data_IF_621015395560
#
_entry.id   IF_621015395560
#
_cell.length_a   1.000
_cell.length_b   1.000
_cell.length_c   1.000
_cell.angle_alpha   90.00
_cell.angle_beta   90.00
_cell.angle_gamma   90.00
#
_symmetry.space_group_name_H-M   'P 1'
#
loop_
_entity.id
_entity.type
_entity.pdbx_description
1 polymer ?
#
# COMPACT_ATOMS: atom_id res chain seq x y z
N UNK A 1 -3.61 6.56 18.41
CA UNK A 1 -3.94 5.86 17.51
C UNK A 1 -2.78 6.99 16.21
N UNK A 2 -1.99 6.08 15.91
CA UNK A 2 -0.91 6.28 14.23
C UNK A 2 -1.94 6.76 13.64
N UNK A 3 -1.79 8.16 13.40
CA UNK A 3 -2.08 8.99 11.98
C UNK A 3 -1.13 8.69 10.73
N UNK A 4 -1.82 7.00 10.23
CA UNK A 4 -0.77 6.83 9.09
C UNK A 4 -1.23 7.95 7.33
N UNK A 5 -0.63 8.92 7.12
CA UNK A 5 -0.75 9.43 6.13
C UNK A 5 -1.15 8.71 5.15
N UNK A 6 -2.43 8.89 4.29
CA UNK A 6 -3.00 8.21 3.35
C UNK A 6 -2.10 8.38 2.30
N UNK A 7 -1.94 7.28 1.48
CA UNK A 7 -1.36 6.74 0.38
C UNK A 7 -1.61 8.04 -1.00
N UNK A 8 -0.49 8.39 -1.66
CA UNK A 8 -0.47 9.24 -3.10
C UNK A 8 -1.09 8.68 -3.88
N UNK A 9 -1.72 9.32 -4.59
CA UNK A 9 -2.36 9.21 -6.15
C UNK A 9 -1.00 8.44 -6.63
N UNK A 10 -1.40 7.03 -7.49
CA UNK A 10 -0.78 6.33 -8.45
C UNK A 10 -0.90 6.30 -9.67
N UNK A 11 -0.41 7.04 -10.95
CA UNK A 11 -1.21 7.53 -12.15
C UNK A 11 -0.54 6.55 -12.82
N UNK A 12 0.66 5.26 -12.51
CA UNK A 12 1.06 4.52 -13.29
C UNK A 12 2.61 4.60 -13.55
N UNK A 13 3.31 5.58 -13.06
CA UNK A 13 4.69 5.90 -12.93
C UNK A 13 5.38 5.10 -12.39
N UNK A 14 6.64 4.68 -12.75
CA UNK A 14 7.20 3.42 -12.19
C UNK A 14 8.13 4.29 -11.31
N UNK A 15 8.71 5.38 -11.05
CA UNK A 15 9.42 6.20 -10.16
C UNK A 15 8.86 6.15 -8.77
N UNK A 16 7.70 5.93 -9.07
CA UNK A 16 6.61 6.10 -7.71
C UNK A 16 6.01 4.61 -7.81
N UNK A 17 6.02 3.97 -8.44
CA UNK A 17 5.24 2.38 -7.69
C UNK A 17 6.14 1.70 -6.76
N UNK A 18 7.31 1.80 -6.18
CA UNK A 18 7.66 1.26 -5.17
C UNK A 18 7.19 1.83 -3.89
N UNK A 19 7.10 3.11 -4.24
CA UNK A 19 6.77 4.08 -2.95
C UNK A 19 5.13 3.58 -2.83
N UNK A 20 4.50 3.70 -3.74
CA UNK A 20 2.98 3.33 -3.57
C UNK A 20 2.89 2.33 -2.71
N UNK A 21 3.71 1.31 -3.22
CA UNK A 21 3.08 -0.28 -2.14
C UNK A 21 3.86 0.11 -0.61
N UNK A 22 4.89 0.40 -0.20
CA UNK A 22 5.44 1.04 0.90
C UNK A 22 4.55 1.73 1.35
N UNK A 23 3.61 2.81 0.91
CA UNK A 23 2.39 3.44 1.76
C UNK A 23 1.23 2.69 1.73
N UNK A 24 0.69 1.73 0.90
CA UNK A 24 0.01 0.96 1.12
C UNK A 24 0.09 -0.21 2.32
N UNK A 25 1.26 -0.74 2.58
CA UNK A 25 1.80 -1.65 3.29
C UNK A 25 1.70 -0.92 4.78
N UNK A 26 1.99 0.49 4.80
CA UNK A 26 1.89 1.27 6.04
C UNK A 26 0.42 1.35 6.65
N UNK A 27 -0.11 1.52 6.01
CA UNK A 27 -1.72 1.85 5.60
C UNK A 27 -2.42 -0.17 6.55
N UNK A 28 -1.96 -0.80 6.03
CA UNK A 28 -2.56 -2.13 6.03
C UNK A 28 -1.80 -2.32 7.27
N UNK A 29 -0.33 -2.14 8.47
CA UNK A 29 -0.06 -2.45 9.30
C UNK A 29 -0.47 -1.81 10.36
N UNK A 30 -0.93 -0.41 10.14
CA UNK A 30 -1.45 0.29 11.19
C UNK A 30 -3.15 -0.08 11.03
N UNK A 31 -3.73 -0.79 10.17
CA UNK A 31 -5.17 -0.90 10.29
C UNK A 31 -5.55 -2.29 9.82
N UNK A 32 -4.61 -3.30 10.70
CA UNK A 32 -4.76 -4.83 10.28
C UNK A 32 -6.32 -5.14 10.30
N UNK A 33 -6.89 -4.66 11.41
CA UNK A 33 -8.50 -5.15 11.84
C UNK A 33 -9.22 -4.90 10.84
N UNK A 34 -9.14 -3.84 9.41
CA UNK A 34 -9.48 -3.50 8.56
C UNK A 34 -9.49 -3.96 7.26
N UNK A 35 -8.37 -4.26 7.29
CA UNK A 35 -7.52 -5.11 5.94
C UNK A 35 -7.20 -6.53 6.20
N UNK A 36 -8.30 -7.02 6.52
CA UNK A 36 -7.86 -8.84 7.25
C UNK A 36 -8.03 -9.57 6.00
N UNK A 37 -8.70 -9.19 4.77
CA UNK A 37 -8.51 -9.87 3.23
C UNK A 37 -7.80 -8.87 2.56
N UNK A 38 -7.36 -9.78 1.64
CA UNK A 38 -6.42 -9.69 0.28
C UNK A 38 -7.32 -8.86 -0.52
N UNK A 39 -8.37 -9.21 -1.05
CA UNK A 39 -9.05 -8.34 -1.96
C UNK A 39 -9.73 -7.41 -0.94
N UNK A 40 -9.39 -6.75 0.17
CA UNK A 40 -9.66 -5.42 0.65
C UNK A 40 -8.91 -4.44 0.41
N UNK A 41 -7.88 -5.26 0.77
CA UNK A 41 -6.13 -4.20 0.39
C UNK A 41 -6.06 -4.15 -0.62
N UNK A 42 -6.53 -4.66 -1.70
CA UNK A 42 -6.62 -4.65 -3.75
C UNK A 42 -7.41 -3.92 -4.08
N UNK A 43 -8.93 -3.87 -3.23
CA UNK A 43 -9.80 -2.83 -3.81
C UNK A 43 -9.51 -1.49 -3.17
N UNK A 44 -8.44 -1.45 -2.19
CA UNK A 44 -8.43 0.01 -1.31
C UNK A 44 -7.51 0.38 -2.32
N UNK A 45 -6.09 -0.47 -2.70
CA UNK A 45 -4.58 0.07 -3.60
C UNK A 45 -5.71 1.17 -4.87
N UNK A 46 -6.57 -0.02 -5.63
CA UNK A 46 -7.07 0.39 -7.35
C UNK A 46 -7.90 2.00 -6.86
N UNK A 47 -8.46 2.09 -5.17
CA UNK A 47 -9.12 3.26 -5.39
C UNK A 47 -7.82 4.51 -5.37
N UNK A 48 -6.87 4.37 -4.94
CA UNK A 48 -5.55 5.10 -4.85
C UNK A 48 -4.94 5.10 -6.14
N UNK A 49 -5.30 3.90 -7.55
CA UNK A 49 -4.49 4.21 -8.82
C UNK A 49 -5.34 5.10 -9.44
N UNK A 50 -5.17 6.43 -9.11
CA UNK A 50 -5.73 7.59 -9.66
C UNK A 50 -4.64 8.15 -11.10
N UNK A 51 -5.21 7.72 -12.40
CA UNK A 51 -4.64 7.86 -13.22
C UNK A 51 -4.97 7.16 -14.79
N UNK A 52 -5.51 8.03 -15.83
CA UNK A 52 -5.89 7.31 -17.04
C UNK A 52 -5.05 5.98 -17.68
N UNK A 53 -3.64 5.37 -17.36
CA UNK A 53 -3.34 4.95 -17.54
C UNK A 53 -2.98 3.35 -16.61
N UNK A 54 -3.42 3.71 -15.35
CA UNK A 54 -2.97 3.01 -13.91
C UNK A 54 -4.60 2.59 -13.95
N UNK A 55 -5.92 2.94 -13.81
CA UNK A 55 -7.11 2.84 -13.97
C UNK A 55 -7.46 1.95 -14.99
N UNK A 56 -7.75 2.39 -16.30
CA UNK A 56 -7.51 2.04 -17.55
C UNK A 56 -7.40 0.22 -17.55
N UNK A 57 -5.61 0.04 -16.71
CA UNK A 57 -5.40 -1.22 -16.98
C UNK A 57 -6.26 -2.21 -15.73
N UNK A 58 -6.62 -1.61 -14.42
CA UNK A 58 -7.49 -2.26 -13.63
C UNK A 58 -9.10 -2.62 -13.68
N UNK A 59 -9.65 -1.40 -14.97
CA UNK A 59 -10.84 -1.48 -15.16
C UNK A 59 -11.20 -2.88 -15.79
N UNK A 60 -10.65 -3.54 -16.76
CA UNK A 60 -11.08 -5.02 -17.04
C UNK A 60 -11.52 -6.09 -16.28
N UNK A 61 -10.62 -5.80 -15.07
CA UNK A 61 -10.38 -6.52 -13.96
C UNK A 61 -11.75 -6.47 -12.90
N UNK A 62 -12.07 -5.00 -12.46
CA UNK A 62 -12.55 -4.97 -12.11
C UNK A 62 -14.23 -4.34 -12.68
N UNK A 63 -14.15 -5.53 -13.94
CA UNK A 63 -15.49 -5.51 -14.38
C UNK A 63 -15.96 -7.09 -13.86
N UNK A 64 -15.11 -7.75 -14.41
CA UNK A 64 -15.10 -9.59 -13.64
C UNK A 64 -15.15 -9.52 -11.85
N UNK A 65 -14.97 -8.37 -10.87
CA UNK A 65 -14.78 -9.14 -9.91
C UNK A 65 -16.38 -9.53 -9.43
N UNK A 66 -17.04 -9.60 -9.87
CA UNK A 66 -18.37 -10.31 -9.33
C UNK A 66 -18.75 -11.09 -10.25
N UNK A 67 -18.18 -11.51 -10.88
CA UNK A 67 -17.87 -12.76 -11.75
C UNK A 67 -17.95 -14.34 -11.18
N UNK A 68 -18.92 -15.26 -11.45
CA UNK A 68 -18.38 -16.60 -11.32
C UNK A 68 -17.21 -17.08 -11.03
N UNK A 69 -16.02 -16.38 -11.91
CA UNK A 69 -14.83 -16.58 -11.49
C UNK A 69 -14.17 -15.23 -11.74
N UNK A 70 -13.52 -14.97 -10.34
CA UNK A 70 -12.95 -13.37 -10.39
C UNK A 70 -11.61 -13.72 -10.83
N UNK A 71 -11.05 -12.83 -11.06
CA UNK A 71 -9.47 -12.85 -11.77
C UNK A 71 -8.44 -12.77 -10.48
N UNK A 72 -7.88 -14.07 -10.84
CA UNK A 72 -6.67 -14.01 -9.42
C UNK A 72 -5.84 -13.07 -8.87
N UNK A 73 -5.98 -11.90 -9.55
CA UNK A 73 -4.91 -10.51 -9.26
C UNK A 73 -6.07 -10.05 -8.38
N UNK A 74 -7.13 -10.12 -8.12
CA UNK A 74 -8.12 -9.39 -7.33
C UNK A 74 -8.24 -10.18 -5.94
N UNK A 75 -8.06 -11.54 -5.94
CA UNK A 75 -7.87 -12.05 -4.54
C UNK A 75 -6.34 -12.17 -3.88
N UNK A 76 -5.49 -12.24 -4.56
CA UNK A 76 -3.90 -12.29 -4.11
C UNK A 76 -3.28 -10.86 -4.02
N UNK A 77 -2.82 -10.46 -3.23
CA UNK A 77 -2.47 -9.34 -3.28
C UNK A 77 -0.49 -9.44 -3.37
N UNK A 78 0.03 -10.49 -3.39
CA UNK A 78 1.30 -10.85 -3.87
C UNK A 78 1.32 -10.64 -5.45
N UNK A 79 0.47 -11.66 -6.11
CA UNK A 79 0.30 -11.43 -7.66
C UNK A 79 -0.17 -9.55 -7.87
N UNK A 80 -1.08 -9.57 -7.39
CA UNK A 80 -1.46 -8.22 -7.59
C UNK A 80 -0.13 -6.79 -7.72
N UNK A 81 0.50 -7.07 -7.09
CA UNK A 81 1.97 -6.34 -6.67
C UNK A 81 2.56 -6.94 -7.84
N UNK A 82 3.18 -7.98 -8.18
CA UNK A 82 4.07 -8.69 -9.10
C UNK A 82 3.59 -7.76 -10.52
N UNK A 83 2.05 -7.83 -10.85
CA UNK A 83 1.33 -7.94 -12.21
C UNK A 83 1.79 -6.19 -12.13
N UNK A 84 1.72 -5.49 -11.07
CA UNK A 84 1.25 -4.02 -11.25
C UNK A 84 3.16 -3.58 -11.46
N UNK A 85 4.10 -4.11 -11.08
CA UNK A 85 5.56 -4.07 -10.83
C UNK A 85 5.73 -4.39 -12.21
N UNK A 86 5.38 -5.31 -12.60
CA UNK A 86 6.00 -5.80 -14.26
C UNK A 86 5.22 -4.96 -14.78
N UNK A 87 3.93 -4.67 -14.97
CA UNK A 87 3.17 -3.71 -16.07
C UNK A 87 3.73 -2.33 -15.88
N UNK A 88 4.32 -1.75 -14.50
CA UNK A 88 4.77 -0.41 -14.52
C UNK A 88 5.80 -0.33 -13.62
N UNK A 89 6.66 -0.69 -13.05
CA UNK A 89 7.52 -1.26 -11.94
C UNK A 89 8.75 -0.26 -13.29
N UNK A 90 9.76 -0.33 -12.85
CA UNK A 90 11.54 -0.05 -13.33
C UNK A 90 12.10 -1.32 -13.05
N UNK A 91 12.86 -1.58 -13.81
CA UNK A 91 13.29 -3.60 -13.55
C UNK A 91 14.23 -3.69 -12.98
N UNK A 92 14.60 -2.47 -11.62
CA UNK A 92 15.53 -2.38 -10.38
C UNK A 92 14.79 -2.54 -9.29
N UNK A 93 14.60 -4.02 -8.91
CA UNK A 93 13.27 -4.67 -8.21
C UNK A 93 13.67 -4.33 -6.12
N UNK A 94 15.43 -4.26 -6.03
CA UNK A 94 15.85 -4.26 -4.79
C UNK A 94 16.30 -3.31 -4.13
N UNK A 95 15.76 -3.35 -2.53
CA UNK A 95 16.77 -2.88 -0.96
C UNK A 95 15.83 -1.98 -0.42
N UNK A 96 14.40 -1.32 -0.86
CA UNK A 96 14.18 0.06 -0.03
C UNK A 96 12.95 -0.34 0.99
N UNK A 97 12.10 -1.66 0.62
CA UNK A 97 10.98 -2.00 1.65
C UNK A 97 10.90 -1.77 3.13
N UNK A 98 12.11 -2.48 3.18
CA UNK A 98 12.43 -3.30 4.96
C UNK A 98 13.41 -2.26 6.04
N UNK A 99 13.83 -1.46 5.38
CA UNK A 99 14.50 -0.04 5.81
C UNK A 99 13.41 1.17 6.36
N UNK A 100 12.64 1.68 5.70
CA UNK A 100 11.87 2.27 5.86
C UNK A 100 10.96 2.30 7.16
N UNK A 101 10.35 0.91 7.48
CA UNK A 101 9.62 0.65 8.27
C UNK A 101 10.24 0.86 9.86
N UNK A 102 11.08 0.38 10.01
CA UNK A 102 11.97 0.07 11.35
C UNK A 102 12.46 2.14 11.80
N UNK A 103 12.53 3.09 10.89
CA UNK A 103 12.25 4.42 11.66
C UNK A 103 11.41 5.29 11.39
N UNK A 104 10.02 4.26 11.76
CA UNK A 104 8.97 4.58 11.76
C UNK A 104 8.43 4.19 13.65
N UNK A 105 9.19 3.90 14.40
CA UNK A 105 9.12 3.72 15.65
C UNK A 105 10.05 3.71 16.47
N UNK A 106 10.75 5.28 16.21
CA UNK A 106 11.15 6.15 17.34
C UNK A 106 10.80 7.52 17.41
N UNK A 107 10.46 8.26 17.68
CA UNK A 107 10.16 9.44 18.85
C UNK A 107 8.69 10.22 18.95
N UNK A 108 7.96 9.48 20.21
CA UNK A 108 7.59 9.90 20.89
C UNK A 108 8.36 10.59 22.06
N UNK A 109 8.15 11.81 22.07
CA UNK A 109 9.03 12.56 23.35
C UNK A 109 8.32 12.07 24.56
N UNK A 110 9.12 10.88 25.45
CA UNK A 110 8.56 10.57 26.52
C UNK A 110 8.43 11.84 27.49
N UNK A 111 7.35 11.97 27.56
CA UNK A 111 6.83 13.27 28.48
C UNK A 111 7.58 12.93 30.10
N UNK A 112 8.78 13.47 29.93
CA UNK A 112 9.32 13.04 31.84
C UNK A 112 8.39 14.17 32.72
N UNK A 113 7.01 13.61 33.06
CA UNK A 113 6.35 14.01 34.08
C UNK A 113 7.60 14.16 35.53
N UNK A 114 7.11 15.46 35.92
CA UNK A 114 8.45 15.35 37.06
C UNK A 114 8.48 14.85 38.32
N UNK A 115 9.49 14.90 38.91
CA UNK A 115 9.48 15.30 40.71
C UNK A 115 10.25 16.05 41.18
N UNK A 116 10.83 17.09 41.53
CA UNK A 116 11.25 18.11 42.55
C UNK A 116 10.52 17.25 44.00
N UNK A 117 11.52 16.95 44.91
CA UNK A 117 12.85 18.05 45.43
C UNK A 117 13.38 17.00 45.63
N UNK A 118 14.74 17.48 46.85
CA UNK A 118 15.31 18.31 47.80
C UNK A 118 16.82 18.16 47.57
#
# INVERSE_FOLDING_TARGET
>A
MLKVKEPNAFSGKAAYCNAFFSQLILVFASNPSKFESDQAKILYAISYMTGVVAFAYMEPYLQDIYSDDPPAILDDFKLFKDTITLAFGDNHPVVNAEASIQSLKQTGPVSVCGIHPL
#
